data_IF_347874282002
#
_entry.id   IF_347874282002
#
_cell.length_a   1.000
_cell.length_b   1.000
_cell.length_c   1.000
_cell.angle_alpha   90.00
_cell.angle_beta   90.00
_cell.angle_gamma   90.00
#
_symmetry.space_group_name_H-M   'P 1'
#
loop_
_entity.id
_entity.type
_entity.pdbx_description
1 polymer ?
#
# COMPACT_ATOMS: atom_id res chain seq x y z
N UNK A 1 -8.73 -15.57 -13.40
CA UNK A 1 -9.52 -15.79 -12.34
C UNK A 1 -10.14 -14.24 -11.69
N UNK A 2 -11.93 -14.79 -12.09
CA UNK A 2 -12.70 -13.89 -12.07
C UNK A 2 -12.58 -13.64 -11.13
N UNK A 3 -12.16 -11.95 -10.38
CA UNK A 3 -12.03 -11.67 -9.08
C UNK A 3 -13.63 -11.27 -9.01
N UNK A 4 -14.38 -11.81 -8.27
CA UNK A 4 -15.40 -11.88 -7.86
C UNK A 4 -15.86 -10.53 -6.99
N UNK A 5 -16.38 -9.85 -7.31
CA UNK A 5 -16.80 -8.51 -6.35
C UNK A 5 -17.64 -9.24 -5.26
N UNK A 6 -17.03 -8.50 -4.27
CA UNK A 6 -17.94 -9.10 -2.97
C UNK A 6 -19.30 -9.28 -2.92
N UNK A 7 -20.23 -10.03 -2.04
CA UNK A 7 -21.88 -9.81 -2.26
C UNK A 7 -22.03 -8.18 -1.00
N UNK A 8 -22.72 -7.80 -1.46
CA UNK A 8 -23.51 -6.84 -0.86
C UNK A 8 -23.26 -6.87 1.19
N UNK A 9 -23.96 -8.15 1.06
CA UNK A 9 -23.69 -8.80 2.49
C UNK A 9 -22.48 -9.15 2.50
N UNK A 10 -21.03 -9.20 2.26
CA UNK A 10 -19.94 -9.68 2.83
C UNK A 10 -19.30 -8.35 2.90
N UNK A 11 -19.45 -7.05 1.88
CA UNK A 11 -19.61 -5.51 2.48
C UNK A 11 -19.86 -5.35 3.48
N UNK A 12 -21.06 -5.78 4.01
CA UNK A 12 -21.79 -4.98 5.27
C UNK A 12 -21.71 -5.72 6.57
N UNK A 13 -21.27 -7.51 6.59
CA UNK A 13 -20.55 -7.82 7.72
C UNK A 13 -18.68 -7.10 7.46
N UNK A 14 -18.05 -6.63 6.50
CA UNK A 14 -17.22 -6.29 6.85
C UNK A 14 -17.04 -4.51 7.12
N UNK A 15 -18.18 -3.88 7.09
CA UNK A 15 -18.23 -2.50 7.64
C UNK A 15 -19.32 -2.73 8.69
N UNK A 16 -20.06 -3.93 8.87
CA UNK A 16 -20.68 -3.54 10.39
C UNK A 16 -19.56 -3.82 11.50
N UNK A 17 -20.00 -2.65 12.56
CA UNK A 17 -19.47 -2.57 13.71
C UNK A 17 -19.25 -3.82 14.67
N UNK A 18 -18.08 -4.09 15.10
CA UNK A 18 -18.00 -5.08 15.98
C UNK A 18 -18.78 -5.34 17.13
N UNK A 19 -19.52 -5.92 17.51
CA UNK A 19 -20.30 -6.02 18.57
C UNK A 19 -19.35 -5.67 19.56
N UNK A 20 -18.17 -6.01 19.91
CA UNK A 20 -17.30 -5.90 21.17
C UNK A 20 -16.49 -4.72 20.97
N UNK A 21 -16.73 -3.58 20.65
CA UNK A 21 -15.76 -2.57 20.90
C UNK A 21 -15.57 -1.98 22.55
N UNK A 22 -14.06 -2.37 23.16
CA UNK A 22 -13.98 -2.45 24.16
C UNK A 22 -13.55 -0.60 23.96
N UNK A 23 -14.28 -0.15 24.91
CA UNK A 23 -13.62 1.40 24.81
C UNK A 23 -12.61 1.36 25.68
N UNK A 24 -11.68 2.37 25.07
CA UNK A 24 -10.27 2.62 25.90
C UNK A 24 -10.44 3.83 26.56
N UNK A 25 -10.03 4.00 27.52
CA UNK A 25 -9.21 5.76 28.05
C UNK A 25 -8.48 6.13 27.48
N UNK A 26 -8.00 5.42 26.58
CA UNK A 26 -6.65 5.74 26.03
C UNK A 26 -6.59 5.11 24.82
N UNK A 27 -6.14 5.69 23.75
CA UNK A 27 -5.77 4.76 22.51
C UNK A 27 -4.17 5.11 22.53
N UNK A 28 -3.50 4.04 22.43
CA UNK A 28 -2.09 4.08 21.94
C UNK A 28 -1.77 3.75 20.82
N UNK A 29 -1.07 4.48 20.04
CA UNK A 29 -0.91 4.94 18.66
C UNK A 29 0.80 4.65 18.62
N UNK A 30 1.32 4.11 17.65
CA UNK A 30 2.58 3.70 17.46
C UNK A 30 2.59 4.20 15.76
N UNK A 31 4.14 5.45 15.84
CA UNK A 31 4.20 5.40 14.24
C UNK A 31 5.78 5.05 13.77
N UNK A 32 5.70 4.37 12.83
CA UNK A 32 7.05 3.82 11.83
C UNK A 32 7.29 4.44 10.83
N UNK A 33 7.94 5.10 11.17
CA UNK A 33 8.85 5.72 10.33
C UNK A 33 10.45 5.21 9.18
N UNK A 34 10.81 5.81 8.34
CA UNK A 34 12.34 6.07 8.59
C UNK A 34 12.82 7.42 8.36
N UNK A 35 13.05 8.09 9.71
CA UNK A 35 13.75 9.17 9.81
C UNK A 35 14.74 9.71 9.66
N UNK A 36 15.84 8.47 9.55
CA UNK A 36 16.88 8.09 9.42
C UNK A 36 17.97 8.77 9.98
N UNK A 37 17.67 8.79 11.41
CA UNK A 37 18.45 9.91 12.61
C UNK A 37 19.93 9.48 12.61
N UNK A 38 20.07 8.44 12.23
CA UNK A 38 21.96 8.21 11.87
C UNK A 38 22.61 8.37 10.83
N UNK A 39 21.16 8.86 9.73
CA UNK A 39 22.29 9.55 8.73
C UNK A 39 22.87 11.16 8.89
N UNK A 40 24.04 11.31 8.60
CA UNK A 40 24.47 12.71 8.61
C UNK A 40 23.69 13.89 7.89
N UNK A 41 23.34 13.49 6.52
CA UNK A 41 22.72 14.12 5.56
C UNK A 41 21.27 13.44 4.94
N UNK A 42 20.31 14.51 5.22
CA UNK A 42 19.03 14.32 5.28
C UNK A 42 18.49 14.29 3.97
N UNK A 43 17.88 13.42 3.13
CA UNK A 43 17.49 13.03 1.87
C UNK A 43 16.15 14.19 1.41
N UNK A 44 15.95 14.43 0.59
CA UNK A 44 14.32 15.08 0.51
C UNK A 44 13.01 14.04 1.03
N UNK A 45 13.10 12.88 0.95
CA UNK A 45 12.63 11.45 0.99
C UNK A 45 12.72 11.95 2.42
N UNK A 46 13.13 11.82 3.44
CA UNK A 46 13.27 11.74 5.15
C UNK A 46 12.67 13.63 5.55
N UNK A 47 12.66 14.03 4.52
CA UNK A 47 11.54 15.42 5.11
C UNK A 47 10.23 15.12 4.83
N UNK A 48 10.10 14.55 3.83
CA UNK A 48 8.23 14.25 3.94
C UNK A 48 7.93 13.66 5.01
N UNK A 49 8.69 12.85 5.60
CA UNK A 49 8.16 11.86 6.45
C UNK A 49 8.45 12.73 7.89
N UNK A 50 9.28 13.49 7.85
CA UNK A 50 9.13 14.37 8.92
C UNK A 50 7.90 15.61 9.06
N UNK A 51 7.25 15.66 7.79
CA UNK A 51 6.07 16.85 7.28
C UNK A 51 4.85 15.97 7.51
N UNK A 52 4.95 14.55 7.38
CA UNK A 52 3.93 13.65 7.55
C UNK A 52 3.77 13.61 9.32
N UNK A 53 4.68 13.56 10.17
CA UNK A 53 4.91 13.48 11.51
C UNK A 53 4.60 15.00 12.24
N UNK A 54 4.96 15.77 11.65
CA UNK A 54 4.28 17.42 12.13
C UNK A 54 2.75 17.26 12.06
N UNK A 55 1.89 16.95 11.01
CA UNK A 55 0.95 16.84 10.28
C UNK A 55 0.11 16.15 11.37
N UNK A 56 0.66 14.50 11.53
CA UNK A 56 0.12 13.44 12.40
C UNK A 56 -0.25 14.24 13.92
N UNK A 57 1.13 14.98 14.71
CA UNK A 57 0.87 15.88 15.91
C UNK A 57 -0.26 16.76 15.76
N UNK A 58 -0.05 17.43 14.71
CA UNK A 58 -1.62 18.20 14.76
C UNK A 58 -2.93 17.73 15.11
N UNK A 59 -2.94 16.84 14.21
CA UNK A 59 -4.30 15.75 14.13
C UNK A 59 -4.39 15.34 15.58
N UNK A 60 -3.03 14.70 16.47
CA UNK A 60 -3.40 14.10 17.94
C UNK A 60 -3.81 15.45 18.60
N UNK A 61 -3.55 16.47 18.26
CA UNK A 61 -3.05 17.63 19.36
C UNK A 61 -5.07 18.55 18.99
N UNK A 62 -5.52 18.41 17.77
CA UNK A 62 -7.01 18.08 17.11
C UNK A 62 -7.86 17.18 18.40
N UNK A 63 -7.56 16.17 18.36
CA UNK A 63 -8.25 14.49 18.88
C UNK A 63 -8.30 14.95 20.47
N UNK A 64 -7.15 15.22 20.97
CA UNK A 64 -7.16 15.45 22.25
C UNK A 64 -8.11 17.06 22.69
N UNK A 65 -7.97 17.84 22.11
CA UNK A 65 -8.99 18.69 22.49
C UNK A 65 -10.37 18.76 22.17
N UNK A 66 -10.86 17.45 21.65
CA UNK A 66 -12.24 16.52 21.14
C UNK A 66 -12.46 15.84 22.34
N UNK A 67 -11.55 15.37 23.33
CA UNK A 67 -11.85 15.00 24.74
C UNK A 67 -11.05 13.43 24.55
N UNK A 68 -10.49 12.99 23.52
CA UNK A 68 -9.66 11.93 23.22
C UNK A 68 -8.47 11.91 23.68
N UNK A 69 -7.91 10.88 24.81
CA UNK A 69 -6.70 10.75 24.87
C UNK A 69 -6.27 9.18 24.28
N UNK A 70 -4.71 10.10 23.58
CA UNK A 70 -3.88 9.91 22.20
C UNK A 70 -2.38 9.35 23.15
N UNK A 71 -1.57 8.50 23.17
CA UNK A 71 -0.45 8.32 23.85
C UNK A 71 0.57 7.72 22.20
N UNK A 72 1.24 8.85 21.58
CA UNK A 72 1.87 8.86 20.90
C UNK A 72 3.13 7.92 20.99
N UNK A 73 3.68 6.94 20.52
CA UNK A 73 5.29 6.16 20.41
C UNK A 73 5.84 6.64 18.97
N UNK A 74 6.81 6.71 18.81
CA UNK A 74 7.67 7.29 17.16
C UNK A 74 8.72 6.33 17.46
N UNK A 75 8.89 5.31 16.37
CA UNK A 75 10.11 5.11 16.02
C UNK A 75 10.70 5.53 14.21
N UNK A 76 11.91 4.96 14.43
CA UNK A 76 12.82 4.96 13.49
C UNK A 76 13.22 3.84 12.90
N UNK A 77 12.43 3.61 11.73
CA UNK A 77 12.21 2.20 10.84
C UNK A 77 13.82 2.06 10.20
N UNK A 78 14.44 3.33 9.41
CA UNK A 78 15.68 3.05 8.83
C UNK A 78 15.12 2.90 7.54
N UNK A 79 16.41 1.92 7.34
CA UNK A 79 16.47 1.44 5.91
C UNK A 79 16.18 -0.28 6.33
N UNK A 80 15.91 -0.90 5.33
CA UNK A 80 15.67 -2.31 5.88
C UNK A 80 14.67 -3.25 6.69
N UNK A 81 14.76 -4.52 6.85
CA UNK A 81 13.97 -4.69 7.72
C UNK A 81 14.57 -5.18 9.26
N UNK A 82 15.76 -4.81 9.65
CA UNK A 82 16.64 -4.89 11.02
C UNK A 82 16.20 -3.94 12.35
N UNK A 83 16.14 -2.68 12.10
CA UNK A 83 15.30 -1.94 12.50
C UNK A 83 14.28 -2.62 13.21
N UNK A 84 13.50 -2.71 12.37
CA UNK A 84 11.97 -2.95 12.16
C UNK A 84 11.57 -4.95 13.31
N UNK A 85 12.31 -5.46 13.23
CA UNK A 85 12.41 -6.55 13.59
C UNK A 85 12.84 -6.18 15.02
N UNK A 86 13.78 -5.84 15.64
CA UNK A 86 14.15 -5.32 16.79
C UNK A 86 12.91 -4.32 17.71
N UNK A 87 12.14 -3.30 16.86
CA UNK A 87 11.16 -2.28 17.35
C UNK A 87 9.70 -3.87 17.23
N UNK A 88 9.36 -4.61 16.49
CA UNK A 88 8.88 -5.62 16.86
C UNK A 88 9.00 -6.56 18.09
N UNK A 89 9.71 -6.38 18.37
CA UNK A 89 10.18 -7.20 20.16
C UNK A 89 9.65 -6.49 21.15
N UNK A 90 9.78 -5.02 21.30
CA UNK A 90 9.22 -3.97 22.15
C UNK A 90 7.75 -4.51 22.79
N UNK A 91 7.65 -4.74 24.19
CA UNK A 91 6.88 -5.06 24.92
C UNK A 91 5.33 -3.87 24.52
N UNK A 92 5.82 -2.79 24.54
CA UNK A 92 5.19 -1.68 24.19
C UNK A 92 4.33 -1.50 22.87
N UNK A 93 4.93 -1.84 22.12
CA UNK A 93 4.55 -1.97 20.47
C UNK A 93 3.21 -3.17 20.61
N UNK A 94 3.43 -4.13 21.70
CA UNK A 94 2.26 -5.23 21.62
C UNK A 94 0.90 -4.94 22.05
N UNK A 95 1.32 -3.77 22.94
CA UNK A 95 0.06 -3.35 23.71
C UNK A 95 -0.63 -1.83 22.77
N UNK A 96 -0.48 -1.99 21.37
CA UNK A 96 -0.58 -0.72 20.36
C UNK A 96 -1.84 -0.94 20.33
N UNK A 97 -2.93 -0.26 20.11
CA UNK A 97 -4.23 0.05 19.26
C UNK A 97 -4.51 0.29 17.63
N UNK A 98 -3.24 1.07 17.41
CA UNK A 98 -3.01 1.70 15.88
C UNK A 98 -1.66 1.55 15.86
N UNK A 99 -1.43 0.97 14.58
CA UNK A 99 0.54 1.26 14.23
C UNK A 99 0.12 2.08 13.19
N UNK A 100 0.75 2.92 12.16
CA UNK A 100 0.88 3.62 11.48
C UNK A 100 1.65 3.95 10.60
N UNK A 101 2.13 3.35 9.14
CA UNK A 101 3.37 3.73 9.28
C UNK A 101 4.22 2.60 8.25
N UNK A 102 5.31 2.34 7.97
CA UNK A 102 6.22 1.60 7.11
C UNK A 102 5.67 2.29 5.96
N UNK A 103 7.47 2.08 4.89
CA UNK A 103 7.12 2.53 3.54
C UNK A 103 7.74 1.62 2.82
N UNK A 104 8.89 0.48 3.21
CA UNK A 104 9.12 -0.20 2.07
C UNK A 104 8.54 -1.71 2.22
N UNK A 105 8.17 -2.45 1.19
CA UNK A 105 7.19 -3.64 1.79
C UNK A 105 7.92 -4.56 2.50
N UNK A 106 9.14 -4.89 2.62
CA UNK A 106 9.65 -5.88 3.22
C UNK A 106 9.70 -5.44 4.71
N UNK A 107 9.25 -4.30 5.18
CA UNK A 107 8.78 -3.77 6.74
C UNK A 107 7.29 -4.12 6.53
N UNK A 108 6.60 -3.89 5.65
CA UNK A 108 5.09 -3.72 5.61
C UNK A 108 4.76 -5.14 6.25
N UNK A 109 4.92 -6.29 4.98
CA UNK A 109 4.54 -7.72 5.37
C UNK A 109 5.18 -8.02 7.10
N UNK A 110 5.93 -7.42 7.38
CA UNK A 110 6.39 -7.90 8.71
C UNK A 110 5.57 -7.53 9.78
N UNK A 111 5.40 -5.95 9.31
CA UNK A 111 4.32 -5.41 10.41
C UNK A 111 2.74 -5.83 10.20
N UNK A 112 2.68 -6.51 9.26
CA UNK A 112 0.78 -6.86 9.38
C UNK A 112 0.73 -7.92 9.70
N UNK A 113 1.97 -8.96 9.49
CA UNK A 113 2.10 -10.31 10.37
C UNK A 113 2.35 -9.90 12.08
N UNK A 114 2.43 -9.12 12.48
CA UNK A 114 2.46 -8.84 13.60
C UNK A 114 1.34 -8.09 14.09
N UNK A 115 1.16 -7.41 13.27
CA UNK A 115 -0.91 -6.42 13.88
C UNK A 115 -1.60 -7.80 14.02
N UNK A 116 -1.45 -8.64 13.30
CA UNK A 116 -2.79 -9.84 12.84
C UNK A 116 -2.56 -10.36 14.21
N UNK A 117 -1.73 -10.81 14.48
CA UNK A 117 -1.06 -12.00 15.93
C UNK A 117 -1.43 -11.05 17.35
N UNK A 118 -1.44 -9.76 17.00
CA UNK A 118 -1.19 -8.78 18.21
C UNK A 118 -3.22 -8.38 18.07
N UNK A 119 -3.69 -8.45 16.73
CA UNK A 119 -5.09 -7.77 17.04
C UNK A 119 -4.81 -6.43 17.22
N UNK A 120 -4.02 -6.18 16.48
CA UNK A 120 -3.67 -4.41 16.10
C UNK A 120 -4.23 -3.93 15.28
N UNK A 121 -4.43 -2.67 15.13
CA UNK A 121 -5.06 -2.29 13.33
C UNK A 121 -4.05 -1.12 13.31
N UNK A 122 -3.86 -1.61 11.72
CA UNK A 122 -2.28 -1.33 11.51
C UNK A 122 -2.66 -0.42 10.00
N UNK A 123 -2.68 0.66 9.64
CA UNK A 123 -2.68 1.83 8.53
C UNK A 123 -1.56 1.57 7.66
N UNK A 124 -1.55 1.78 6.57
CA UNK A 124 -0.36 1.67 5.50
C UNK A 124 -0.42 2.94 4.60
N UNK A 125 0.31 4.30 5.09
CA UNK A 125 -0.46 5.39 4.44
C UNK A 125 -0.04 6.11 2.99
N UNK A 126 1.38 5.39 2.43
CA UNK A 126 2.31 5.75 1.54
C UNK A 126 1.70 4.96 0.08
N UNK A 127 2.08 3.74 0.22
CA UNK A 127 2.37 2.51 -0.88
C UNK A 127 0.78 2.36 -1.44
N UNK A 128 0.49 2.25 -2.70
CA UNK A 128 -0.21 1.35 -3.53
C UNK A 128 -0.18 -0.04 -3.93
N UNK A 129 1.43 -0.43 -3.49
CA UNK A 129 1.86 -1.39 -4.18
C UNK A 129 2.24 -2.88 -3.27
N UNK A 130 1.29 -2.72 -2.09
CA UNK A 130 0.91 -3.80 -1.12
C UNK A 130 -0.43 -4.83 -1.23
N UNK A 131 -0.76 -5.69 -1.16
CA UNK A 131 -1.77 -6.27 -0.99
C UNK A 131 -1.85 -7.19 -0.09
N UNK A 132 -1.22 -6.62 1.44
CA UNK A 132 -1.82 -7.46 2.71
C UNK A 132 -2.91 -7.29 2.91
N UNK A 133 -3.44 -5.87 2.52
CA UNK A 133 -4.92 -5.62 2.97
C UNK A 133 -5.92 -6.48 2.28
N UNK A 134 -5.85 -7.12 1.40
CA UNK A 134 -6.77 -7.89 0.51
C UNK A 134 -6.74 -9.27 1.63
N UNK A 135 -5.80 -9.97 2.21
CA UNK A 135 -5.69 -10.63 3.43
C UNK A 135 -5.92 -10.68 4.61
N UNK A 136 -5.40 -9.62 5.36
CA UNK A 136 -5.28 -9.53 6.47
C UNK A 136 -6.46 -8.47 7.07
N UNK A 137 -7.42 -8.68 7.94
CA UNK A 137 -8.18 -7.59 8.48
C UNK A 137 -7.87 -6.89 9.55
N UNK A 138 -6.91 -6.38 9.59
CA UNK A 138 -5.87 -5.99 10.69
C UNK A 138 -5.17 -4.66 10.02
N UNK A 139 -4.92 -4.81 8.58
CA UNK A 139 -4.55 -3.82 7.75
C UNK A 139 -5.42 -2.97 6.80
N UNK A 140 -5.38 -2.05 7.25
CA UNK A 140 -6.29 -0.58 6.45
C UNK A 140 -4.90 -0.06 5.44
N UNK A 141 -5.24 0.36 4.28
CA UNK A 141 -4.32 1.12 3.51
C UNK A 141 -5.08 2.04 2.92
N UNK A 142 -4.10 3.32 3.10
CA UNK A 142 -5.17 4.80 2.70
C UNK A 142 -4.76 4.84 1.03
N UNK A 143 -4.14 3.97 -0.11
CA UNK A 143 -3.97 4.18 -1.20
C UNK A 143 -4.37 2.93 -1.65
N UNK A 144 -5.43 3.16 -2.33
CA UNK A 144 -6.10 1.85 -3.68
C UNK A 144 -4.97 1.03 -4.07
N UNK A 145 -4.62 -0.24 -3.66
CA UNK A 145 -3.82 -0.95 -3.98
C UNK A 145 -4.01 -1.59 -5.67
N UNK A 146 -2.91 -1.13 -6.49
CA UNK A 146 -2.81 -1.08 -7.72
C UNK A 146 -3.40 -2.46 -8.59
N UNK A 147 -3.44 -3.57 -7.48
CA UNK A 147 -4.11 -4.72 -8.06
C UNK A 147 -5.67 -4.49 -8.47
N UNK A 148 -6.42 -4.03 -7.89
CA UNK A 148 -7.67 -3.53 -7.76
C UNK A 148 -8.22 -2.38 -8.82
N UNK A 149 -6.98 -1.40 -9.54
CA UNK A 149 -6.92 -0.77 -11.04
C UNK A 149 -6.64 -1.32 -12.08
N UNK A 150 -6.11 -2.61 -12.29
CA UNK A 150 -5.43 -3.25 -13.65
C UNK A 150 -6.84 -3.53 -14.40
N UNK A 151 -7.91 -4.40 -13.79
CA UNK A 151 -8.88 -4.40 -14.70
C UNK A 151 -10.15 -3.18 -15.18
N UNK A 152 -10.01 -2.09 -14.09
CA UNK A 152 -10.77 -0.97 -14.07
C UNK A 152 -9.98 -0.28 -15.47
N UNK A 153 -8.61 -0.08 -15.46
CA UNK A 153 -7.71 0.80 -16.51
C UNK A 153 -7.87 -0.25 -17.50
N UNK A 154 -7.34 -1.64 -17.60
CA UNK A 154 -7.68 -2.67 -18.79
C UNK A 154 -8.88 -2.44 -19.91
N UNK A 155 -9.79 -2.69 -19.10
CA UNK A 155 -11.35 -1.99 -19.68
C UNK A 155 -11.35 -0.69 -20.32
N UNK A 156 -10.59 0.31 -19.50
CA UNK A 156 -11.01 1.81 -19.69
C UNK A 156 -9.80 1.99 -21.17
N UNK A 157 -8.79 1.44 -20.95
CA UNK A 157 -7.58 1.14 -22.08
C UNK A 157 -8.70 0.78 -23.50
N UNK A 158 -9.12 -0.31 -23.38
CA UNK A 158 -9.80 -1.24 -24.71
C UNK A 158 -11.07 0.15 -25.08
N UNK A 159 -11.75 0.56 -24.26
CA UNK A 159 -12.93 1.37 -24.58
C UNK A 159 -11.99 2.85 -25.48
N UNK A 160 -11.22 3.07 -24.84
CA UNK A 160 -10.27 4.36 -25.68
C UNK A 160 -9.95 3.75 -26.90
N UNK A 161 -9.17 2.78 -27.27
CA UNK A 161 -8.33 2.93 -27.90
C UNK A 161 -8.66 1.69 -29.19
N UNK A 162 -10.13 0.85 -28.97
CA UNK A 162 -10.48 -0.23 -29.69
C UNK A 162 -10.23 0.20 -31.15
N UNK A 163 -10.14 1.29 -31.75
CA UNK A 163 -9.99 2.06 -33.02
C UNK A 163 -8.71 1.88 -33.61
N UNK A 164 -7.79 1.94 -32.52
CA UNK A 164 -6.00 2.02 -33.41
C UNK A 164 -5.37 0.90 -33.48
N UNK A 165 -4.32 0.58 -33.97
CA UNK A 165 -3.35 -0.25 -33.92
C UNK A 165 -2.72 -0.62 -32.56
N UNK A 166 -2.92 -1.48 -31.53
CA UNK A 166 -2.66 -1.33 -30.56
C UNK A 166 -1.19 -1.90 -30.48
N UNK A 167 0.28 -1.49 -30.35
CA UNK A 167 1.21 -2.59 -30.69
C UNK A 167 1.74 -2.52 -28.55
N UNK A 168 2.08 -3.74 -27.93
CA UNK A 168 2.57 -4.19 -26.77
C UNK A 168 3.83 -4.14 -26.90
N UNK A 169 4.70 -2.97 -26.60
CA UNK A 169 6.52 -3.23 -26.19
C UNK A 169 6.43 -3.53 -24.82
N UNK A 170 7.32 -4.62 -25.05
CA UNK A 170 8.28 -4.88 -23.97
C UNK A 170 9.54 -4.58 -24.22
N UNK A 171 10.04 -4.56 -22.96
CA UNK A 171 11.84 -4.24 -22.84
C UNK A 171 12.20 -5.16 -22.53
N UNK A 172 13.27 -6.00 -22.95
CA UNK A 172 13.54 -7.24 -22.28
C UNK A 172 14.78 -7.16 -21.20
N UNK A 173 13.91 -7.74 -19.51
CA UNK A 173 15.13 -7.72 -18.35
C UNK A 173 14.20 -6.71 -17.97
N UNK A 174 13.34 -5.63 -18.58
CA UNK A 174 12.24 -4.94 -17.51
C UNK A 174 10.84 -4.78 -17.64
N UNK A 175 10.77 -6.27 -17.23
CA UNK A 175 8.86 -6.19 -16.88
C UNK A 175 8.72 -5.11 -15.65
N UNK A 176 7.50 -4.43 -16.24
CA UNK A 176 7.15 -3.61 -15.12
C UNK A 176 5.53 -3.56 -15.23
N UNK A 177 4.70 -4.06 -14.23
CA UNK A 177 3.30 -4.71 -13.59
C UNK A 177 3.13 -5.39 -14.87
N UNK A 178 3.57 -6.71 -14.83
CA UNK A 178 3.15 -7.38 -15.24
C UNK A 178 1.63 -8.10 -15.42
N UNK A 179 1.25 -7.49 -14.19
CA UNK A 179 -0.14 -8.27 -13.72
C UNK A 179 -1.28 -7.17 -14.55
N UNK A 180 -0.79 -6.08 -14.84
CA UNK A 180 -1.56 -4.97 -15.51
C UNK A 180 -1.51 -5.62 -17.13
N UNK A 181 -0.30 -5.59 -17.62
CA UNK A 181 -0.11 -6.18 -18.99
C UNK A 181 -1.08 -7.26 -19.19
N UNK A 182 -1.41 -8.37 -18.53
CA UNK A 182 -1.84 -9.43 -18.55
C UNK A 182 -3.14 -9.47 -18.21
N UNK A 183 -3.76 -8.48 -17.61
CA UNK A 183 -5.35 -8.20 -17.54
C UNK A 183 -5.54 -7.18 -18.69
N UNK A 184 -4.71 -6.53 -19.44
CA UNK A 184 -5.02 -5.89 -21.12
C UNK A 184 -4.93 -6.69 -21.92
N UNK A 185 -4.18 -7.47 -21.74
CA UNK A 185 -3.97 -8.83 -22.95
C UNK A 185 -5.31 -9.50 -22.84
N UNK A 186 -5.82 -9.63 -21.55
CA UNK A 186 -6.85 -11.06 -21.55
C UNK A 186 -8.14 -10.18 -22.01
N UNK A 187 -8.65 -8.02 -21.30
CA UNK A 187 -9.86 -7.72 -21.72
C UNK A 187 -9.67 -7.59 -23.66
N UNK A 188 -8.38 -7.09 -23.83
CA UNK A 188 -8.53 -7.30 -25.27
C UNK A 188 -8.77 -8.55 -26.21
N UNK A 189 -8.57 -9.78 -25.58
CA UNK A 189 -8.44 -11.24 -26.11
C UNK A 189 -10.43 -11.08 -26.09
N UNK A 190 -10.72 -10.95 -25.03
CA UNK A 190 -12.18 -10.75 -24.88
C UNK A 190 -13.15 -10.04 -25.26
N UNK A 191 -12.37 -9.33 -26.17
CA UNK A 191 -13.20 -8.00 -27.16
C UNK A 191 -13.17 -8.57 -28.43
N UNK A 192 -12.05 -9.02 -28.97
CA UNK A 192 -11.43 -9.39 -30.08
C UNK A 192 -11.29 -8.16 -30.74
N UNK A 193 -9.85 -7.37 -29.66
CA UNK A 193 -9.30 -6.59 -30.49
C UNK A 193 -7.94 -6.91 -30.98
N UNK A 194 -7.46 -6.60 -32.00
CA UNK A 194 -6.17 -7.07 -32.14
C UNK A 194 -4.89 -6.27 -31.41
N UNK A 195 -3.71 -6.97 -31.52
CA UNK A 195 -2.50 -6.36 -31.15
C UNK A 195 -2.02 -7.15 -31.06
N UNK A 196 -0.28 -6.26 -31.34
CA UNK A 196 0.66 -6.95 -31.95
C UNK A 196 1.81 -6.59 -30.36
N UNK A 197 2.90 -7.83 -30.34
CA UNK A 197 3.51 -7.96 -29.44
C UNK A 197 4.91 -7.32 -30.27
N UNK A 198 6.02 -6.70 -29.69
CA UNK A 198 7.22 -6.55 -29.79
C UNK A 198 8.13 -6.48 -28.59
N UNK A 199 9.57 -7.38 -28.50
CA UNK A 199 9.77 -6.92 -27.15
C UNK A 199 11.16 -6.43 -27.57
N UNK A 200 11.83 -5.91 -27.02
CA UNK A 200 13.30 -4.69 -27.36
C UNK A 200 14.08 -5.08 -26.90
N UNK A 201 15.36 -5.12 -27.22
CA UNK A 201 16.69 -5.32 -26.10
C UNK A 201 17.63 -3.79 -26.09
N UNK A 202 17.47 -3.40 -24.95
CA UNK A 202 18.39 -2.16 -24.32
C UNK A 202 17.65 -0.37 -25.45
N UNK A 203 18.62 0.25 -25.72
CA UNK A 203 17.53 1.29 -26.01
C UNK A 203 17.58 1.66 -27.87
N UNK A 204 17.38 1.14 -28.38
CA UNK A 204 17.32 0.72 -30.18
C UNK A 204 15.58 1.35 -30.39
N UNK A 205 15.09 1.05 -29.67
CA UNK A 205 13.15 1.23 -29.52
C UNK A 205 13.00 2.71 -30.88
N UNK A 206 14.24 3.69 -30.74
CA UNK A 206 13.75 4.99 -31.18
C UNK A 206 14.39 4.77 -32.95
N UNK A 207 15.08 3.92 -33.03
CA UNK A 207 15.79 3.35 -34.24
C UNK A 207 15.07 2.22 -34.74
N UNK A 208 14.58 1.41 -34.44
CA UNK A 208 13.40 0.19 -34.90
C UNK A 208 11.96 0.34 -35.01
N UNK A 209 11.51 1.88 -35.47
CA UNK A 209 10.27 1.89 -35.40
C UNK A 209 9.87 2.96 -36.55
N UNK A 210 11.56 3.36 -37.63
CA UNK A 210 11.51 4.05 -38.55
C UNK A 210 10.66 3.15 -39.55
#
# INVERSE_FOLDING_TARGET
QNIRQPEEREVNALLSTPKDIKKVNRIQVALLLPFMTNETTQSSATSRFVEYYEGLLLAVDSLRNMGTSIELSVYDTGNGTKKVKEILKEDALSNANLIIGAVQNDQIGLIADFAQKHNIKYVIPFTSKNDDVLSNANVYQVNTPHSYLYSKAAQAGCDLFSDYNIILVNIKDKEEKPEFIKAFKTEMQQRDIPFKEVTYKGDTFATDIE
#
